data_IF_718682703776
#
_entry.id   IF_718682703776
#
_cell.length_a   1.000
_cell.length_b   1.000
_cell.length_c   1.000
_cell.angle_alpha   90.00
_cell.angle_beta   90.00
_cell.angle_gamma   90.00
#
_symmetry.space_group_name_H-M   'P 1'
#
loop_
_entity.id
_entity.type
_entity.pdbx_description
1 polymer ?
#
# COMPACT_ATOMS: atom_id res chain seq x y z
N UNK A 1 -14.66 -10.97 12.16
CA UNK A 1 -15.30 -10.57 11.36
C UNK A 1 -14.39 -9.24 10.79
N UNK A 2 -14.05 -9.49 9.88
CA UNK A 2 -13.42 -8.50 8.80
C UNK A 2 -14.40 -7.87 8.10
N UNK A 3 -15.50 -6.82 8.19
CA UNK A 3 -16.56 -6.21 7.52
C UNK A 3 -15.79 -4.82 6.62
N UNK A 4 -16.08 -5.33 5.70
CA UNK A 4 -15.48 -4.53 4.65
C UNK A 4 -14.29 -3.48 4.72
N UNK A 5 -13.17 -3.98 4.77
CA UNK A 5 -11.84 -3.28 4.24
C UNK A 5 -12.29 -2.23 3.15
N UNK A 6 -12.04 -0.89 3.63
CA UNK A 6 -12.10 0.59 2.11
C UNK A 6 -10.63 -0.11 1.71
N UNK A 7 -10.75 -0.32 0.18
CA UNK A 7 -9.78 -0.49 -0.15
C UNK A 7 -9.54 0.64 -1.12
N UNK A 8 -8.69 1.71 -0.71
CA UNK A 8 -8.05 2.60 -1.17
C UNK A 8 -6.07 2.62 -1.79
N UNK A 9 -6.13 3.63 -2.82
CA UNK A 9 -5.02 3.79 -3.22
C UNK A 9 -3.72 4.12 -2.64
N UNK A 10 -2.71 4.69 -2.67
CA UNK A 10 -1.59 5.09 -1.68
C UNK A 10 -1.71 6.69 -2.05
N UNK A 11 -2.10 7.30 -2.97
CA UNK A 11 -2.42 8.67 -2.92
C UNK A 11 -3.60 9.07 -1.88
N UNK A 12 -4.87 8.08 -1.93
CA UNK A 12 -5.60 8.49 -1.08
C UNK A 12 -5.56 7.78 0.47
N UNK A 13 -4.51 6.94 0.90
CA UNK A 13 -4.00 6.73 1.73
C UNK A 13 -2.86 7.89 2.12
N UNK A 14 -2.41 8.15 1.53
CA UNK A 14 -1.16 9.92 2.01
C UNK A 14 -2.09 10.56 2.30
N UNK A 15 -3.35 11.12 1.82
CA UNK A 15 -4.14 12.44 1.87
C UNK A 15 -5.17 12.16 3.38
N UNK A 16 -5.50 10.58 3.61
CA UNK A 16 -6.18 10.20 5.16
C UNK A 16 -4.99 10.66 5.79
N UNK A 17 -4.19 10.25 6.15
CA UNK A 17 -2.63 10.37 7.12
C UNK A 17 -2.23 12.31 6.75
N UNK A 18 -1.97 12.68 5.79
CA UNK A 18 -2.07 14.25 5.70
C UNK A 18 -3.29 15.25 6.32
N UNK A 19 -4.20 14.19 6.55
CA UNK A 19 -5.29 15.08 7.02
C UNK A 19 -5.45 15.13 8.69
N UNK A 20 -4.44 14.09 9.10
CA UNK A 20 -5.14 13.70 10.44
C UNK A 20 -4.16 15.19 11.78
N UNK A 21 -4.45 15.11 12.65
CA UNK A 21 -3.65 16.00 13.59
C UNK A 21 -2.37 15.38 13.67
N UNK A 22 -1.70 16.56 13.42
CA UNK A 22 -0.16 16.52 14.38
C UNK A 22 0.47 16.19 15.39
N UNK A 23 -0.47 16.58 16.09
CA UNK A 23 -0.63 15.76 17.46
C UNK A 23 -1.44 14.51 17.79
N UNK A 24 -1.02 13.66 17.76
CA UNK A 24 -1.66 12.18 18.10
C UNK A 24 -1.31 10.99 17.91
N UNK A 25 -1.34 10.45 18.98
CA UNK A 25 -1.19 9.15 18.65
C UNK A 25 -1.41 8.19 17.59
N UNK A 26 -1.34 8.66 16.01
CA UNK A 26 -2.29 7.66 15.37
C UNK A 26 -1.65 6.28 14.61
N UNK A 27 -2.85 5.44 15.05
CA UNK A 27 -1.99 4.36 13.93
C UNK A 27 -2.96 3.76 13.26
N UNK A 28 -2.39 3.40 11.79
CA UNK A 28 -3.20 3.08 10.70
C UNK A 28 -2.61 2.01 10.34
N UNK A 29 -3.50 1.00 9.76
CA UNK A 29 -2.60 -0.50 9.14
C UNK A 29 -3.04 -0.77 7.42
N UNK A 30 -2.15 -0.78 7.07
CA UNK A 30 -2.48 -1.04 5.28
C UNK A 30 -2.09 -2.40 5.18
N UNK A 31 -3.01 -3.14 4.57
CA UNK A 31 -3.14 -4.89 4.23
C UNK A 31 -2.93 -4.73 3.02
N UNK A 32 -1.70 -5.89 2.62
CA UNK A 32 -1.13 -5.66 0.84
C UNK A 32 -1.02 -7.05 0.69
N UNK A 33 -0.98 -7.74 -0.34
CA UNK A 33 -0.77 -8.81 -0.80
C UNK A 33 0.77 -9.01 -1.11
N UNK A 34 1.41 -7.92 -1.41
CA UNK A 34 2.75 -7.65 -1.95
C UNK A 34 3.75 -6.80 -1.06
N UNK A 35 4.05 -7.97 -0.01
CA UNK A 35 4.75 -6.88 1.18
C UNK A 35 5.97 -7.42 0.75
N UNK A 36 6.69 -8.32 -0.03
CA UNK A 36 8.01 -8.30 -0.62
C UNK A 36 8.79 -7.21 -1.10
N UNK A 37 7.89 -6.33 -1.61
CA UNK A 37 8.36 -5.08 -2.03
C UNK A 37 9.28 -4.35 -1.53
N UNK A 38 9.77 -4.50 -0.99
CA UNK A 38 11.17 -3.02 0.16
C UNK A 38 10.56 -1.54 -0.71
N UNK A 39 10.84 -1.40 -2.07
CA UNK A 39 10.09 -0.75 -3.09
C UNK A 39 8.61 0.01 -2.49
N UNK A 40 7.57 -0.63 -2.46
CA UNK A 40 6.62 -0.43 -1.47
C UNK A 40 6.75 0.57 -0.47
N UNK A 41 7.35 0.23 0.45
CA UNK A 41 8.27 0.60 1.53
C UNK A 41 8.68 2.05 1.95
N UNK A 42 9.85 2.03 1.10
CA UNK A 42 10.58 2.66 0.48
C UNK A 42 10.12 3.67 -0.73
N UNK A 43 8.83 4.00 -1.35
CA UNK A 43 7.70 4.77 -2.06
C UNK A 43 7.11 5.63 -0.99
N UNK A 44 6.64 4.73 0.01
CA UNK A 44 5.59 5.11 1.05
C UNK A 44 6.19 6.00 1.97
N UNK A 45 7.51 5.73 2.02
CA UNK A 45 8.15 6.49 3.24
C UNK A 45 8.81 7.58 2.57
N UNK A 46 9.02 8.11 1.48
CA UNK A 46 9.52 9.53 0.67
C UNK A 46 8.11 9.93 0.59
N UNK A 47 7.24 9.13 0.37
CA UNK A 47 5.87 10.69 -0.38
C UNK A 47 5.50 10.43 0.88
N UNK A 48 5.12 9.83 2.11
CA UNK A 48 4.61 10.78 3.77
C UNK A 48 6.04 11.65 4.18
N UNK A 49 6.84 11.70 3.88
CA UNK A 49 7.73 12.76 4.06
C UNK A 49 7.86 13.91 3.98
N UNK A 50 7.52 14.12 2.43
CA UNK A 50 6.96 14.83 1.29
C UNK A 50 5.70 15.23 2.15
N UNK A 51 4.71 14.55 2.69
CA UNK A 51 3.03 15.58 2.62
C UNK A 51 2.77 15.42 4.13
N UNK A 52 3.60 15.10 4.64
CA UNK A 52 3.43 15.30 6.41
C UNK A 52 4.58 16.11 6.73
N UNK A 53 5.68 16.64 6.04
CA UNK A 53 6.69 17.52 6.15
C UNK A 53 6.93 16.88 7.38
N UNK A 54 7.76 15.50 7.74
CA UNK A 54 8.34 15.02 8.96
C UNK A 54 9.23 14.33 8.53
N UNK A 55 9.93 13.88 9.60
CA UNK A 55 11.14 12.82 9.77
C UNK A 55 10.09 11.16 9.83
N UNK A 56 10.24 10.60 8.43
CA UNK A 56 9.56 9.17 8.54
C UNK A 56 10.35 8.40 9.01
N UNK A 57 10.78 7.01 10.09
CA UNK A 57 11.71 5.92 10.23
C UNK A 57 10.61 4.75 9.84
N UNK A 58 11.79 3.88 9.22
CA UNK A 58 11.33 2.73 8.37
C UNK A 58 11.95 1.51 9.33
N UNK A 59 11.07 0.44 10.13
CA UNK A 59 11.58 -0.57 10.69
C UNK A 59 10.74 -1.64 10.00
N UNK A 60 11.81 -2.97 9.97
CA UNK A 60 11.29 -4.53 9.52
C UNK A 60 11.07 -5.26 10.76
N UNK A 61 9.96 -5.98 11.19
CA UNK A 61 10.02 -6.90 12.12
C UNK A 61 10.44 -8.14 11.68
N UNK A 62 11.19 -8.59 11.55
CA UNK A 62 11.95 -9.74 11.04
C UNK A 62 12.86 -10.02 12.20
N UNK A 63 13.07 -9.04 13.43
CA UNK A 63 13.76 -9.38 14.68
C UNK A 63 12.83 -9.40 15.37
N UNK A 64 13.68 -10.43 16.35
CA UNK A 64 12.69 -10.62 18.04
C UNK A 64 11.99 -8.96 18.01
N UNK A 65 10.35 -9.80 18.75
CA UNK A 65 10.00 -8.46 19.40
C UNK A 65 10.48 -7.35 20.11
N UNK A 66 11.05 -7.91 20.85
CA UNK A 66 11.58 -6.88 22.09
C UNK A 66 12.74 -5.98 21.68
N UNK A 67 13.57 -6.43 20.38
CA UNK A 67 14.64 -5.89 19.26
C UNK A 67 14.08 -4.49 19.02
N UNK A 68 12.58 -5.17 17.69
CA UNK A 68 11.56 -3.46 17.47
C UNK A 68 11.12 -3.02 18.54
N UNK A 69 10.71 -3.30 19.24
CA UNK A 69 10.19 -2.49 20.31
C UNK A 69 10.96 -1.40 20.52
N UNK A 70 12.31 -1.79 21.07
CA UNK A 70 13.55 -1.08 21.44
C UNK A 70 14.03 -0.22 20.48
N UNK A 71 14.00 -0.43 19.10
CA UNK A 71 14.17 0.47 18.14
C UNK A 71 13.18 1.21 18.01
N UNK A 72 11.69 1.16 18.62
CA UNK A 72 10.61 1.87 18.20
C UNK A 72 10.74 2.75 19.20
N UNK A 73 11.11 2.64 20.12
CA UNK A 73 11.24 3.44 21.82
C UNK A 73 11.84 4.46 21.35
N UNK A 74 13.80 3.97 20.95
CA UNK A 74 14.51 5.00 21.03
C UNK A 74 14.79 5.84 19.66
N UNK A 75 13.70 5.22 18.63
CA UNK A 75 13.48 6.12 17.26
C UNK A 75 12.97 7.57 17.88
N UNK A 76 13.59 8.75 16.49
CA UNK A 76 13.92 10.16 17.01
C UNK A 76 12.18 10.34 15.75
N UNK A 77 12.34 9.87 15.00
CA UNK A 77 11.31 10.00 13.92
C UNK A 77 9.72 10.59 14.39
N UNK A 78 9.10 11.55 13.48
CA UNK A 78 8.04 11.87 14.47
C UNK A 78 6.96 10.95 14.07
N UNK A 79 7.03 9.89 12.58
CA UNK A 79 6.39 9.08 12.35
C UNK A 79 7.44 7.73 11.96
N UNK A 80 6.40 6.61 12.19
CA UNK A 80 7.21 5.38 11.80
C UNK A 80 6.30 4.61 10.85
N UNK A 81 7.11 3.65 10.51
CA UNK A 81 6.18 2.86 9.32
C UNK A 81 6.80 1.11 9.89
N UNK A 82 6.31 0.53 10.00
CA UNK A 82 6.60 -1.11 10.66
C UNK A 82 6.19 -1.92 9.81
N UNK A 83 6.57 -2.64 9.04
CA UNK A 83 6.77 -4.01 8.26
C UNK A 83 7.16 -5.28 8.24
N UNK A 84 7.18 -5.95 7.62
CA UNK A 84 7.81 -7.43 7.38
C UNK A 84 7.50 -8.13 8.75
N UNK A 85 5.94 -8.62 9.02
CA UNK A 85 5.49 -9.24 9.90
C UNK A 85 5.27 -10.76 10.15
N UNK A 86 5.92 -10.90 8.41
CA UNK A 86 5.47 -12.59 8.13
C UNK A 86 5.70 -13.77 9.10
N UNK A 87 6.87 -13.72 9.75
CA UNK A 87 7.65 -14.34 10.79
C UNK A 87 7.18 -14.21 12.68
N UNK A 88 5.92 -13.19 12.44
CA UNK A 88 5.41 -13.18 13.73
C UNK A 88 3.89 -14.06 13.93
N UNK A 89 4.57 -14.87 15.09
CA UNK A 89 3.01 -15.63 15.89
C UNK A 89 2.67 -15.11 16.48
N UNK A 90 1.32 -15.78 17.12
CA UNK A 90 0.61 -15.67 18.50
C UNK A 90 1.78 -14.64 19.27
N UNK A 91 2.59 -14.89 20.27
CA UNK A 91 3.12 -15.00 21.02
C UNK A 91 3.76 -13.65 20.85
N UNK A 92 4.52 -13.04 19.14
CA UNK A 92 5.02 -12.03 19.26
C UNK A 92 4.04 -10.84 18.77
N UNK A 93 2.81 -11.33 18.62
CA UNK A 93 1.48 -10.64 18.34
C UNK A 93 1.13 -9.84 19.79
N UNK A 94 1.62 -10.92 20.81
CA UNK A 94 0.74 -10.72 22.22
C UNK A 94 1.83 -10.02 23.20
N UNK A 95 2.52 -10.22 22.69
CA UNK A 95 4.08 -9.07 23.74
C UNK A 95 3.74 -8.20 22.94
N UNK A 96 3.71 -7.72 21.95
CA UNK A 96 3.63 -6.12 21.21
C UNK A 96 2.87 -5.58 21.56
N UNK A 97 1.63 -6.39 21.71
CA UNK A 97 -0.16 -6.11 22.27
C UNK A 97 0.11 -5.08 24.08
N UNK A 98 0.97 -5.95 24.62
CA UNK A 98 1.16 -5.98 25.70
C UNK A 98 2.46 -4.72 26.17
N UNK A 99 2.75 -4.15 24.90
CA UNK A 99 3.99 -3.50 24.94
C UNK A 99 3.52 -1.99 24.53
N UNK A 100 1.92 -2.04 24.16
CA UNK A 100 1.49 -0.74 23.44
C UNK A 100 1.63 0.73 24.01
N UNK A 101 1.82 0.63 25.17
CA UNK A 101 1.77 2.51 25.95
C UNK A 101 3.43 2.75 25.36
N UNK A 102 4.27 1.85 25.79
CA UNK A 102 5.61 2.26 25.35
C UNK A 102 6.04 2.75 23.97
N UNK A 103 5.02 1.90 23.06
CA UNK A 103 4.77 2.46 21.34
C UNK A 103 4.21 3.63 20.75
N UNK A 104 3.99 4.94 21.78
CA UNK A 104 3.18 5.85 21.84
C UNK A 104 4.11 6.56 20.86
N UNK A 105 3.80 7.41 19.94
CA UNK A 105 4.69 8.53 18.94
C UNK A 105 4.25 10.14 19.27
N UNK A 106 4.42 10.87 18.45
CA UNK A 106 4.08 12.44 18.53
C UNK A 106 2.68 12.50 17.33
N UNK A 107 3.27 11.68 16.52
CA UNK A 107 2.50 11.77 15.41
C UNK A 107 1.71 10.61 14.94
N UNK A 108 2.17 9.64 14.88
CA UNK A 108 1.67 8.16 14.58
C UNK A 108 2.09 7.05 13.85
N UNK A 109 1.96 6.27 14.07
CA UNK A 109 2.71 4.69 13.16
C UNK A 109 1.25 4.14 11.93
N UNK A 110 2.13 3.24 11.11
CA UNK A 110 1.86 2.86 10.34
C UNK A 110 1.80 1.22 9.74
N UNK A 111 0.97 0.53 9.85
CA UNK A 111 1.88 -0.78 10.21
C UNK A 111 1.04 -1.66 8.80
N UNK A 112 1.97 -2.11 8.03
CA UNK A 112 2.04 -3.05 6.65
C UNK A 112 1.78 -4.63 6.67
N UNK A 113 0.88 -5.18 6.87
CA UNK A 113 0.34 -6.39 7.07
C UNK A 113 0.09 -6.81 5.96
N UNK A 114 0.34 -8.42 6.00
CA UNK A 114 -0.29 -9.78 5.00
C UNK A 114 -1.71 -9.53 5.43
N UNK A 115 -2.33 -10.32 4.51
CA UNK A 115 -3.76 -10.69 5.08
C UNK A 115 -3.79 -11.77 6.21
N UNK A 116 -2.69 -12.67 6.01
CA UNK A 116 -2.32 -13.68 7.37
C UNK A 116 -1.63 -13.25 8.10
N UNK A 117 -0.87 -12.06 8.88
CA UNK A 117 -0.66 -10.86 9.76
C UNK A 117 -1.00 -10.06 9.98
N UNK A 118 -2.41 -9.68 9.86
CA UNK A 118 -3.24 -9.21 9.85
C UNK A 118 -4.43 -9.75 10.89
N UNK A 119 -4.69 -10.99 9.97
CA UNK A 119 -5.56 -11.78 11.01
C UNK A 119 -5.15 -12.31 11.94
N UNK A 120 -3.69 -12.54 12.24
CA UNK A 120 -3.11 -12.78 13.26
C UNK A 120 -3.22 -11.97 14.37
N UNK A 121 -2.69 -10.75 13.61
CA UNK A 121 -2.91 -9.03 14.82
C UNK A 121 -4.47 -9.21 15.44
N UNK A 122 -4.92 -9.13 14.56
CA UNK A 122 -6.34 -9.09 14.81
C UNK A 122 -6.97 -9.66 15.72
N UNK A 123 -6.18 -11.27 15.81
CA UNK A 123 -6.54 -12.53 17.17
C UNK A 123 -6.05 -12.15 18.04
N UNK A 124 -4.77 -12.26 18.13
CA UNK A 124 -4.03 -11.47 19.68
C UNK A 124 -3.33 -10.68 19.86
N UNK A 125 -4.14 -8.98 19.30
CA UNK A 125 -2.85 -8.00 19.81
C UNK A 125 -4.47 -6.80 19.64
N UNK A 126 -5.32 -7.21 20.50
CA UNK A 126 -6.65 -6.71 20.45
C UNK A 126 -6.48 -5.04 21.32
N UNK A 127 -5.48 -4.76 21.96
CA UNK A 127 -5.16 -2.99 22.59
C UNK A 127 -4.45 -2.72 21.27
N UNK A 128 -3.49 -3.18 20.80
CA UNK A 128 -3.17 -2.16 19.54
C UNK A 128 -4.76 -2.51 18.52
N UNK A 129 -5.19 -3.83 17.93
CA UNK A 129 -6.38 -3.08 17.04
C UNK A 129 -7.34 -1.66 17.86
N UNK A 130 -7.44 -1.86 18.69
CA UNK A 130 -8.76 -0.71 19.81
C UNK A 130 -8.07 0.57 19.12
N UNK A 131 -6.72 1.06 19.31
CA UNK A 131 -5.69 2.27 18.39
C UNK A 131 -5.96 2.33 16.96
N UNK A 132 -6.40 1.22 16.03
CA UNK A 132 -6.16 1.31 14.92
C UNK A 132 -7.83 2.06 14.70
N UNK A 133 -9.04 1.34 15.43
CA UNK A 133 -10.14 1.66 14.95
C UNK A 133 -10.98 1.29 13.49
N UNK A 134 -11.06 1.70 12.73
CA UNK A 134 -11.17 2.30 11.55
C UNK A 134 -10.39 2.18 10.33
N UNK A 135 -9.34 2.37 11.21
CA UNK A 135 -8.22 3.01 10.03
C UNK A 135 -7.62 1.94 9.73
N UNK A 136 -8.07 0.57 8.91
CA UNK A 136 -7.83 -0.33 8.42
C UNK A 136 -8.06 -0.16 6.91
N UNK A 137 -7.19 0.02 6.42
CA UNK A 137 -7.21 -0.11 4.52
C UNK A 137 -6.83 -1.23 3.97
N UNK A 138 -7.32 -1.79 3.15
CA UNK A 138 -6.85 -2.73 2.17
C UNK A 138 -5.93 -2.02 0.78
N UNK A 139 -4.53 -2.22 0.66
CA UNK A 139 -4.19 -1.57 -0.30
C UNK A 139 -4.03 -2.66 -1.66
N UNK A 140 -4.84 -2.41 -2.57
CA UNK A 140 -4.40 -3.49 -4.08
C UNK A 140 -3.60 -2.93 -5.04
N UNK A 141 -2.70 -3.49 -5.09
CA UNK A 141 -1.72 -3.09 -5.94
C UNK A 141 -1.85 -2.93 -7.69
N UNK A 142 -2.80 -3.58 -7.71
CA UNK A 142 -3.52 -4.07 -9.05
C UNK A 142 -4.80 -3.38 -9.36
N UNK A 143 -5.48 -2.85 -8.46
CA UNK A 143 -6.54 -1.37 -9.10
C UNK A 143 -5.81 -0.73 -10.22
N UNK A 144 -4.76 -0.26 -10.56
CA UNK A 144 -4.42 0.24 -10.96
C UNK A 144 -3.25 -0.19 -12.44
N UNK A 145 -3.28 -1.75 -12.08
CA UNK A 145 -2.77 -2.64 -13.33
C UNK A 145 -3.61 -4.11 -13.43
N UNK A 146 -4.46 -4.31 -14.43
CA UNK A 146 -5.16 -5.02 -14.93
C UNK A 146 -3.58 -6.60 -14.64
N UNK A 147 -4.26 -7.59 -14.31
CA UNK A 147 -3.59 -8.89 -14.87
C UNK A 147 -3.17 -9.31 -15.43
N UNK A 148 -1.97 -9.93 -15.68
CA UNK A 148 -1.58 -10.75 -17.77
C UNK A 148 -2.65 -10.94 -18.49
N UNK A 149 -3.67 -11.71 -17.04
CA UNK A 149 -5.30 -12.19 -17.34
C UNK A 149 -6.02 -11.52 -18.13
N UNK A 150 -6.24 -10.25 -17.49
CA UNK A 150 -7.31 -9.02 -17.63
C UNK A 150 -6.94 -8.28 -18.38
N UNK A 151 -5.69 -7.62 -18.40
CA UNK A 151 -4.61 -7.24 -19.49
C UNK A 151 -5.57 -7.95 -21.24
N UNK A 152 -4.87 -9.06 -21.28
CA UNK A 152 -5.56 -9.93 -22.60
C UNK A 152 -7.07 -9.89 -22.61
N UNK A 153 -7.92 -10.23 -21.70
CA UNK A 153 -8.61 -9.78 -21.65
C UNK A 153 -9.84 -8.53 -22.54
N UNK A 154 -8.77 -7.48 -21.43
CA UNK A 154 -8.97 -6.04 -22.39
C UNK A 154 -8.79 -5.63 -23.59
N UNK A 155 -7.60 -6.39 -24.22
CA UNK A 155 -6.99 -6.25 -25.43
C UNK A 155 -7.96 -7.05 -26.34
N UNK A 156 -8.68 -8.17 -26.38
CA UNK A 156 -9.48 -8.75 -26.73
C UNK A 156 -10.56 -8.02 -27.32
N UNK A 157 -11.47 -7.61 -26.44
CA UNK A 157 -12.50 -6.33 -26.16
C UNK A 157 -12.44 -5.18 -26.96
N UNK A 158 -10.81 -4.85 -27.24
CA UNK A 158 -10.44 -3.79 -27.32
C UNK A 158 -10.12 -3.68 -29.02
N UNK A 159 -10.05 -5.15 -29.78
CA UNK A 159 -9.56 -5.74 -31.23
C UNK A 159 -10.97 -6.19 -31.57
N UNK A 160 -12.12 -6.40 -30.88
CA UNK A 160 -13.16 -6.84 -31.42
C UNK A 160 -14.06 -5.36 -31.79
N UNK A 161 -14.30 -4.64 -30.85
CA UNK A 161 -14.58 -3.46 -30.84
C UNK A 161 -14.77 -2.41 -31.92
N UNK A 162 -13.07 -2.34 -32.27
CA UNK A 162 -12.70 -1.56 -33.25
C UNK A 162 -12.30 -2.43 -34.54
N UNK A 163 -12.28 -4.05 -34.59
CA UNK A 163 -11.80 -4.54 -36.01
C UNK A 163 -10.37 -4.64 -36.08
N UNK A 164 -9.49 -3.44 -35.32
CA UNK A 164 -7.76 -3.50 -35.42
C UNK A 164 -7.25 -4.33 -34.53
N UNK A 165 -5.81 -4.30 -35.04
CA UNK A 165 -5.09 -5.64 -34.44
C UNK A 165 -4.20 -4.89 -33.68
N UNK A 166 -3.10 -5.22 -32.88
CA UNK A 166 -1.88 -4.45 -32.17
C UNK A 166 -1.19 -3.78 -32.61
N UNK A 167 -0.92 -4.57 -33.42
CA UNK A 167 0.01 -3.78 -34.83
C UNK A 167 -0.27 -2.56 -36.06
N UNK A 168 -1.48 -3.15 -36.08
CA UNK A 168 -2.34 -1.54 -36.48
C UNK A 168 -2.54 -0.79 -35.83
N UNK A 169 -2.77 -0.26 -34.39
CA UNK A 169 -2.76 0.15 -33.47
C UNK A 169 -1.37 1.22 -33.36
N UNK A 170 -0.06 0.18 -32.99
CA UNK A 170 1.10 0.74 -33.01
C UNK A 170 1.89 1.33 -34.45
N UNK A 171 0.82 1.27 -35.54
CA UNK A 171 1.82 1.85 -36.71
C UNK A 171 1.05 2.81 -36.84
N UNK A 172 -0.21 3.14 -36.64
CA UNK A 172 -1.25 4.30 -36.49
C UNK A 172 -0.65 4.97 -35.66
N UNK A 173 -0.20 5.22 -34.55
CA UNK A 173 0.83 5.80 -33.41
C UNK A 173 1.95 6.00 -33.65
N UNK A 174 3.00 5.20 -34.50
CA UNK A 174 3.89 5.85 -35.01
C UNK A 174 3.84 6.81 -35.81
N UNK A 175 2.72 6.48 -37.05
CA UNK A 175 2.91 7.38 -38.18
C UNK A 175 1.74 8.82 -37.59
N UNK A 176 1.85 8.74 -36.32
CA UNK A 176 0.53 9.89 -35.61
C UNK A 176 -0.50 10.30 -36.34
N UNK A 177 -1.20 8.89 -36.87
CA UNK A 177 -2.66 8.90 -37.36
C UNK A 177 -3.51 8.53 -36.21
N UNK A 178 -3.13 8.15 -34.98
CA UNK A 178 -4.29 7.14 -34.36
C UNK A 178 -5.47 8.20 -34.05
N UNK A 179 -6.96 7.62 -33.95
CA UNK A 179 -7.49 8.09 -33.86
C UNK A 179 -7.69 9.13 -32.63
N UNK A 180 -8.41 10.10 -31.89
CA UNK A 180 -8.39 10.63 -30.97
C UNK A 180 -9.06 10.25 -29.66
N UNK A 181 -9.85 8.72 -29.98
CA UNK A 181 -10.56 8.32 -29.04
C UNK A 181 -10.11 7.82 -28.02
N UNK A 182 -10.28 8.09 -26.85
CA UNK A 182 -9.63 7.10 -25.00
C UNK A 182 -9.38 6.13 -25.36
N UNK A 183 -9.84 4.85 -26.39
CA UNK A 183 -9.49 3.55 -25.79
C UNK A 183 -8.80 3.03 -26.90
N UNK A 184 -8.39 3.90 -27.88
CA UNK A 184 -6.67 4.11 -28.48
C UNK A 184 -5.76 4.16 -27.66
N UNK A 185 -5.84 5.02 -26.97
CA UNK A 185 -4.76 5.18 -25.64
C UNK A 185 -4.69 4.34 -24.53
N UNK A 186 -5.56 3.79 -24.30
CA UNK A 186 -5.88 3.17 -23.35
C UNK A 186 -5.00 1.55 -23.90
N UNK A 187 -5.74 1.08 -25.33
CA UNK A 187 -4.75 0.34 -25.93
C UNK A 187 -3.52 0.23 -25.73
N UNK A 188 -2.76 1.58 -25.98
CA UNK A 188 -1.32 1.53 -26.02
C UNK A 188 -0.51 1.31 -24.59
N UNK A 189 -1.20 1.52 -23.84
CA UNK A 189 -1.02 1.95 -22.59
C UNK A 189 -1.06 0.29 -21.88
N UNK A 190 -1.73 -0.82 -22.28
CA UNK A 190 -1.72 -2.11 -22.02
C UNK A 190 -1.19 -2.76 -22.67
N UNK A 191 -0.46 -2.36 -24.10
CA UNK A 191 0.43 -2.34 -24.67
C UNK A 191 1.87 -2.26 -23.96
N UNK A 192 2.35 -1.27 -23.46
CA UNK A 192 3.56 -0.74 -22.56
C UNK A 192 4.21 0.10 -23.72
N UNK A 193 3.34 0.38 -24.69
CA UNK A 193 3.27 1.56 -25.38
C UNK A 193 3.04 3.34 -25.21
N UNK A 194 2.90 3.42 -23.74
CA UNK A 194 2.03 4.33 -23.71
C UNK A 194 3.12 5.82 -23.92
N UNK A 195 4.42 5.42 -24.10
CA UNK A 195 5.58 6.54 -24.91
C UNK A 195 4.75 7.08 -26.34
N UNK A 196 4.02 6.52 -26.76
CA UNK A 196 3.40 6.98 -28.23
C UNK A 196 2.28 7.95 -28.56
N UNK A 197 1.91 8.00 -27.48
CA UNK A 197 0.59 8.94 -27.23
C UNK A 197 1.26 10.29 -26.79
#
# INVERSE_FOLDING_TARGET
MINSLTSVSIDEFLQRIGSQPTSGNTWSALITSNLDSQQLVDDLQETLSIFAECEVGCFSANSETNTLVDKIINATEDYLILWNFEQWDKNNWYEFDCMRSSLMRKRGLVLILSPESAKTMFSYAPNIVSWLGSRVYSFLKDTELLSAEEIQERLATLREWSGYTDFQIIEMAETRTLPPEPEYAEWLVLLERGDLI
#
